data_IF_734027367263
#
_entry.id   IF_734027367263
#
_cell.length_a   1.000
_cell.length_b   1.000
_cell.length_c   1.000
_cell.angle_alpha   90.00
_cell.angle_beta   90.00
_cell.angle_gamma   90.00
#
_symmetry.space_group_name_H-M   'P 1'
#
loop_
_entity.id
_entity.type
_entity.pdbx_description
1 polymer ?
#
# COMPACT_ATOMS: atom_id res chain seq x y z
N UNK A 1 4.78 -0.62 5.25
CA UNK A 1 5.23 -0.55 3.92
C UNK A 1 4.47 -1.36 3.29
N UNK A 2 3.69 -1.13 2.24
CA UNK A 2 2.42 -1.50 1.45
C UNK A 2 3.02 -1.21 -0.42
N UNK A 3 3.12 -2.52 -0.86
CA UNK A 3 2.69 -2.15 -2.49
C UNK A 3 2.78 -3.31 -3.09
N UNK A 4 2.09 -3.06 -4.26
CA UNK A 4 1.84 -4.37 -5.10
C UNK A 4 3.17 -5.30 -5.71
N UNK A 5 4.02 -4.49 -5.73
CA UNK A 5 5.10 -4.90 -6.21
C UNK A 5 5.79 -5.87 -5.00
N UNK A 6 5.82 -7.60 -5.39
CA UNK A 6 6.41 -8.24 -4.49
C UNK A 6 7.80 -8.18 -4.37
N UNK A 7 8.54 -7.99 -5.98
CA UNK A 7 9.70 -7.42 -5.95
C UNK A 7 10.01 -6.09 -4.95
N UNK A 8 9.80 -5.51 -4.84
CA UNK A 8 10.34 -4.17 -4.39
C UNK A 8 9.90 -4.62 -2.84
N UNK A 9 8.94 -5.10 -2.08
CA UNK A 9 8.98 -5.45 -0.81
C UNK A 9 9.66 -6.54 -0.35
N UNK A 10 10.13 -7.63 -1.18
CA UNK A 10 11.41 -8.44 -0.82
C UNK A 10 12.38 -7.41 -0.85
N UNK A 11 13.06 -6.55 -1.73
CA UNK A 11 14.17 -6.01 -1.32
C UNK A 11 14.19 -4.59 -0.64
N UNK A 12 13.23 -4.12 0.13
CA UNK A 12 13.10 -3.15 0.92
C UNK A 12 13.14 -3.95 2.25
N UNK A 13 12.68 -5.52 2.34
CA UNK A 13 12.56 -5.88 4.33
C UNK A 13 13.54 -6.72 5.09
N UNK A 14 14.53 -6.28 4.05
CA UNK A 14 16.17 -6.56 4.96
C UNK A 14 16.51 -5.05 5.52
N UNK A 15 15.91 -4.21 5.70
CA UNK A 15 16.03 -3.00 6.52
C UNK A 15 15.20 -2.94 7.63
N UNK A 16 15.97 -2.68 8.82
CA UNK A 16 14.98 -2.43 10.30
C UNK A 16 14.57 -1.93 10.30
N UNK A 17 14.55 -0.22 9.67
CA UNK A 17 13.04 0.39 10.14
C UNK A 17 12.09 0.54 8.61
N UNK A 18 11.98 -1.28 8.43
CA UNK A 18 10.92 -1.62 7.54
C UNK A 18 10.19 -2.87 7.73
N UNK A 19 8.66 -2.31 8.65
CA UNK A 19 7.65 -3.57 8.71
C UNK A 19 6.93 -4.16 7.34
N UNK A 20 6.77 -4.80 7.14
CA UNK A 20 5.83 -5.55 6.05
C UNK A 20 4.90 -7.11 6.50
N UNK A 21 3.53 -6.38 6.30
CA UNK A 21 2.43 -7.43 7.21
C UNK A 21 2.74 -8.49 5.90
N UNK A 22 2.64 -9.78 6.86
CA UNK A 22 2.59 -11.29 5.62
C UNK A 22 1.98 -11.48 4.76
N UNK A 23 1.88 -11.79 3.75
CA UNK A 23 0.63 -12.33 3.03
C UNK A 23 0.98 -11.62 1.76
N UNK A 24 -0.36 -12.21 0.02
CA UNK A 24 0.52 -11.45 -0.76
C UNK A 24 -0.75 -9.97 -1.21
N UNK A 25 -0.09 -9.00 -1.44
CA UNK A 25 -1.49 -8.07 -2.30
C UNK A 25 -1.90 -8.40 -3.04
N UNK A 26 -3.62 -8.22 -3.52
CA UNK A 26 -3.90 -8.30 -4.12
C UNK A 26 -4.25 -7.02 -5.02
N UNK A 27 -4.59 -6.84 -5.95
CA UNK A 27 -5.52 -5.85 -6.46
C UNK A 27 -6.73 -5.59 -6.83
N UNK A 28 -7.31 -5.13 -5.74
CA UNK A 28 -8.96 -4.75 -5.74
C UNK A 28 -9.23 -4.57 -7.10
N UNK A 29 -8.70 -4.05 -8.14
CA UNK A 29 -9.69 -3.57 -9.43
C UNK A 29 -9.15 -4.74 -10.86
N UNK A 30 -8.31 -6.22 -10.31
CA UNK A 30 -8.05 -7.48 -10.71
C UNK A 30 -8.56 -8.65 -10.28
N UNK A 31 -9.46 -8.17 -8.89
CA UNK A 31 -9.25 -9.93 -8.26
C UNK A 31 -10.94 -9.92 -9.46
N UNK A 32 -10.81 -11.81 -9.84
CA UNK A 32 -11.78 -12.00 -9.98
C UNK A 32 -12.85 -13.34 -9.08
N UNK A 33 -12.31 -13.36 -7.97
CA UNK A 33 -13.10 -13.84 -6.90
C UNK A 33 -12.87 -12.32 -5.37
N UNK A 34 -13.89 -12.01 -5.23
CA UNK A 34 -14.40 -11.67 -4.19
C UNK A 34 -14.14 -11.94 -2.55
N UNK A 35 -13.34 -13.13 -2.02
CA UNK A 35 -13.40 -13.68 -0.86
C UNK A 35 -12.77 -12.54 0.21
N UNK A 36 -13.21 -13.21 1.60
CA UNK A 36 -12.51 -12.03 2.13
C UNK A 36 -11.24 -12.39 2.53
N UNK A 37 -10.61 -13.66 2.55
CA UNK A 37 -8.91 -13.77 2.35
C UNK A 37 -8.31 -13.77 1.29
N UNK A 38 -8.83 -13.36 0.08
CA UNK A 38 -8.44 -12.33 -0.99
C UNK A 38 -7.96 -10.99 -0.72
N UNK A 39 -8.92 -10.18 0.01
CA UNK A 39 -8.76 -8.97 -0.19
C UNK A 39 -8.54 -8.46 1.60
N UNK A 40 -8.44 -9.70 2.60
CA UNK A 40 -7.55 -9.18 3.81
C UNK A 40 -6.65 -8.47 3.96
N UNK A 41 -5.17 -8.99 3.14
CA UNK A 41 -4.22 -8.47 3.06
C UNK A 41 -4.04 -6.63 2.72
N UNK A 42 -4.82 -6.69 1.61
CA UNK A 42 -5.13 -5.29 1.01
C UNK A 42 -5.89 -4.24 1.90
N UNK A 43 -6.90 -4.82 3.27
CA UNK A 43 -7.51 -4.26 3.81
C UNK A 43 -6.86 -3.84 5.04
N UNK A 44 -5.89 -4.61 5.74
CA UNK A 44 -5.25 -4.20 6.86
C UNK A 44 -3.78 -3.50 6.42
N UNK A 45 -3.41 -3.62 5.33
CA UNK A 45 -2.61 -2.73 4.52
C UNK A 45 -3.44 -1.28 4.35
N UNK A 46 -4.73 -1.53 4.19
CA UNK A 46 -5.32 0.22 3.90
C UNK A 46 -5.47 0.66 5.64
N UNK A 47 -5.61 -0.39 6.32
CA UNK A 47 -6.22 0.43 8.01
C UNK A 47 -4.36 0.78 8.42
N UNK A 48 -3.56 -0.22 8.04
CA UNK A 48 -1.89 0.17 8.34
C UNK A 48 -1.79 1.86 8.05
N UNK A 49 -2.00 2.13 6.77
CA UNK A 49 -1.51 3.42 5.82
C UNK A 49 -2.46 4.55 6.55
N UNK A 50 -4.10 4.46 6.71
CA UNK A 50 -5.12 5.25 7.41
C UNK A 50 -3.99 5.66 8.98
N UNK A 51 -3.93 4.74 9.22
CA UNK A 51 -3.23 5.21 10.88
C UNK A 51 -2.14 5.54 10.77
N UNK A 52 -1.42 5.67 9.44
CA UNK A 52 0.21 6.22 10.13
C UNK A 52 0.28 8.15 10.28
N UNK A 53 1.48 8.34 11.11
CA UNK A 53 1.70 9.86 10.93
C UNK A 53 1.68 10.59 9.49
N UNK A 54 1.92 9.99 8.54
CA UNK A 54 2.18 10.93 7.38
C UNK A 54 2.33 9.53 6.49
N UNK A 55 1.63 9.84 4.82
CA UNK A 55 1.40 9.09 4.23
C UNK A 55 2.19 9.40 2.69
N UNK A 56 3.38 8.49 2.15
CA UNK A 56 3.87 8.70 0.94
C UNK A 56 3.03 7.98 -0.08
N UNK A 57 3.22 8.70 -1.37
CA UNK A 57 2.79 7.70 -2.43
C UNK A 57 4.06 8.06 -3.35
N UNK A 58 4.60 7.28 -3.50
CA UNK A 58 6.18 7.15 -4.63
C UNK A 58 5.40 6.27 -6.10
N UNK A 59 6.15 7.35 -7.00
CA UNK A 59 5.73 7.25 -8.02
C UNK A 59 6.85 7.43 -9.06
N UNK A 60 7.41 6.29 -9.68
CA UNK A 60 8.21 6.68 -10.91
C UNK A 60 7.84 6.01 -12.59
N UNK A 61 8.00 6.70 -13.25
CA UNK A 61 8.23 6.42 -14.67
C UNK A 61 6.52 6.37 -14.94
N UNK A 62 6.18 5.34 -15.56
CA UNK A 62 5.22 4.78 -16.02
C UNK A 62 3.89 4.02 -14.80
N UNK A 63 4.55 4.12 -13.94
CA UNK A 63 3.82 3.27 -12.67
C UNK A 63 2.57 4.16 -12.38
N UNK A 64 1.16 3.34 -12.05
CA UNK A 64 0.33 3.62 -11.97
C UNK A 64 -0.20 4.32 -10.79
N UNK A 65 -0.93 5.85 -10.85
CA UNK A 65 -1.04 6.79 -9.61
C UNK A 65 -2.29 6.07 -9.04
N UNK A 66 -2.00 5.50 -8.22
CA UNK A 66 -3.09 4.54 -7.59
C UNK A 66 -3.75 5.90 -6.60
N UNK A 67 -4.77 5.64 -6.17
CA UNK A 67 -5.92 6.58 -5.33
C UNK A 67 -5.66 6.20 -3.96
N UNK A 68 -5.22 4.52 -4.26
CA UNK A 68 -5.38 3.82 -2.25
C UNK A 68 -4.26 4.38 -1.24
N UNK A 69 -3.37 5.11 -1.31
CA UNK A 69 -2.75 6.12 -0.37
C UNK A 69 -3.38 7.37 0.24
N UNK A 70 -4.42 7.72 -0.86
CA UNK A 70 -4.55 9.01 -1.10
C UNK A 70 -6.05 8.72 -0.21
N UNK A 71 -7.15 7.45 -0.65
CA UNK A 71 -8.34 7.17 0.20
C UNK A 71 -7.92 7.00 1.02
N UNK A 72 -6.67 6.14 1.94
CA UNK A 72 -6.70 6.49 3.04
C UNK A 72 -6.26 7.12 4.03
N UNK A 73 -5.78 8.68 3.47
CA UNK A 73 -5.38 9.51 4.29
C UNK A 73 -6.34 10.78 4.33
N UNK A 74 -7.58 10.15 3.75
CA UNK A 74 -8.86 10.50 4.01
C UNK A 74 -9.95 10.25 5.56
N UNK A 75 -9.51 9.08 6.29
CA UNK A 75 -9.60 8.50 7.37
C UNK A 75 -9.58 8.59 8.40
N UNK A 76 -8.43 9.11 8.59
CA UNK A 76 -8.12 10.13 9.80
C UNK A 76 -7.22 11.70 9.65
N UNK A 77 -7.41 11.88 8.80
CA UNK A 77 -6.76 13.32 8.15
C UNK A 77 -5.39 13.16 8.13
N UNK A 78 -5.10 12.16 7.61
CA UNK A 78 -3.56 12.08 7.62
C UNK A 78 -2.83 13.01 6.63
N UNK A 79 -2.10 14.02 7.07
CA UNK A 79 -0.68 14.40 5.61
C UNK A 79 -0.47 13.32 4.56
N UNK A 80 -0.96 13.99 3.35
CA UNK A 80 -0.40 12.61 2.44
C UNK A 80 0.98 13.75 1.40
N UNK A 81 1.26 13.09 0.64
CA UNK A 81 2.63 13.50 -0.06
C UNK A 81 2.53 12.70 -1.36
N UNK A 82 2.41 12.99 -2.56
CA UNK A 82 3.09 12.52 -3.84
C UNK A 82 4.38 12.69 -4.13
N UNK A 83 5.44 12.08 -3.92
CA UNK A 83 6.77 11.81 -4.31
C UNK A 83 7.25 11.43 -5.96
N UNK A 84 7.26 12.12 -6.88
CA UNK A 84 7.65 11.61 -8.03
C UNK A 84 9.20 11.58 -8.52
N UNK A 85 9.86 10.52 -8.99
CA UNK A 85 11.30 10.44 -9.73
C UNK A 85 11.71 10.28 -10.93
#
# INVERSE_FOLDING_TARGET
MASDSISFLKKIEHFDFTYIIPGIPVHVDYATDNSFELHKKTFIDFLMIANAKKIFLLQTGKMYKSNFPKSASYVNNVPFKLIRF
#
